data_IF_424641717050
#
_entry.id   IF_424641717050
#
_cell.length_a   1.000
_cell.length_b   1.000
_cell.length_c   1.000
_cell.angle_alpha   90.00
_cell.angle_beta   90.00
_cell.angle_gamma   90.00
#
_symmetry.space_group_name_H-M   'P 1'
#
loop_
_entity.id
_entity.type
_entity.pdbx_description
1 polymer ?
#
# COMPACT_ATOMS: atom_id res chain seq x y z
N UNK A 1 -11.83 21.08 -6.83
CA UNK A 1 -12.18 19.81 -7.97
C UNK A 1 -12.23 18.81 -7.46
N UNK A 2 -13.20 17.73 -7.99
CA UNK A 2 -13.47 16.25 -7.80
C UNK A 2 -12.39 16.00 -9.02
N UNK A 3 -11.56 15.48 -8.87
CA UNK A 3 -10.85 14.47 -9.96
C UNK A 3 -11.54 12.96 -9.83
N UNK A 4 -11.94 12.98 -11.10
CA UNK A 4 -12.58 11.50 -11.68
C UNK A 4 -11.55 10.75 -11.59
N UNK A 5 -10.65 9.85 -10.83
CA UNK A 5 -9.74 9.12 -10.87
C UNK A 5 -10.46 8.03 -11.68
N UNK A 6 -11.48 7.20 -11.23
CA UNK A 6 -12.76 6.47 -11.28
C UNK A 6 -12.79 6.49 -13.08
N UNK A 7 -12.78 7.07 -13.66
CA UNK A 7 -13.35 6.80 -15.12
C UNK A 7 -12.49 7.65 -15.96
N UNK A 8 -11.06 8.74 -15.30
CA UNK A 8 -10.41 9.06 -16.57
C UNK A 8 -8.95 8.35 -17.52
N UNK A 9 -8.78 8.98 -18.38
CA UNK A 9 -7.75 8.21 -18.98
C UNK A 9 -6.91 7.52 -18.62
N UNK A 10 -6.46 6.30 -18.89
CA UNK A 10 -5.07 6.46 -18.08
C UNK A 10 -3.57 6.74 -18.43
N UNK A 11 -3.87 6.88 -19.92
CA UNK A 11 -2.26 7.27 -20.43
C UNK A 11 -2.24 8.78 -20.11
N UNK A 12 -3.12 9.60 -19.60
CA UNK A 12 -3.63 11.24 -19.41
C UNK A 12 -3.04 10.64 -17.62
N UNK A 13 -3.62 9.98 -16.82
CA UNK A 13 -3.37 10.22 -15.77
C UNK A 13 -1.74 9.74 -15.24
N UNK A 14 -0.92 9.14 -15.95
CA UNK A 14 0.06 8.40 -15.93
C UNK A 14 0.74 9.92 -16.54
N UNK A 15 0.47 10.53 -17.37
CA UNK A 15 1.21 11.68 -17.81
C UNK A 15 1.35 12.55 -17.39
N UNK A 16 0.24 13.06 -16.55
CA UNK A 16 0.36 13.89 -15.15
C UNK A 16 0.78 13.59 -13.73
N UNK A 17 0.92 12.53 -13.61
CA UNK A 17 2.08 11.94 -12.47
C UNK A 17 3.49 12.15 -13.00
N UNK A 18 3.83 11.86 -14.26
CA UNK A 18 5.53 12.02 -14.74
C UNK A 18 5.31 14.11 -14.74
N UNK A 19 4.24 14.70 -15.08
CA UNK A 19 4.63 16.63 -14.84
C UNK A 19 4.47 16.82 -13.55
N UNK A 20 4.18 15.64 -12.88
CA UNK A 20 4.11 16.17 -11.23
C UNK A 20 5.78 15.87 -10.16
N UNK A 21 6.85 15.14 -11.43
CA UNK A 21 7.94 14.63 -10.63
C UNK A 21 7.69 13.71 -9.90
N UNK A 22 7.00 12.62 -10.67
CA UNK A 22 7.39 11.47 -9.78
C UNK A 22 8.44 10.45 -10.05
N UNK A 23 9.66 10.79 -10.52
CA UNK A 23 10.48 10.07 -11.19
C UNK A 23 11.96 10.11 -9.94
N UNK A 24 11.38 10.66 -9.11
CA UNK A 24 12.34 10.63 -7.48
C UNK A 24 11.40 10.47 -6.80
N UNK A 25 9.99 10.40 -6.37
CA UNK A 25 9.12 10.04 -5.35
C UNK A 25 8.47 8.57 -5.70
N UNK A 26 8.30 7.76 -4.61
CA UNK A 26 7.23 6.79 -4.94
C UNK A 26 5.80 6.84 -4.58
N UNK A 27 5.95 8.24 -3.45
CA UNK A 27 4.40 9.13 -3.47
C UNK A 27 4.46 10.14 -3.53
N UNK A 28 3.23 10.97 -4.17
CA UNK A 28 3.02 11.91 -4.24
C UNK A 28 1.55 13.00 -4.64
N UNK A 29 1.64 13.68 -3.88
CA UNK A 29 0.01 14.32 -3.59
C UNK A 29 -0.27 14.98 -4.68
N UNK A 30 -1.32 14.61 -5.60
CA UNK A 30 -2.22 15.22 -6.82
C UNK A 30 -3.22 16.18 -5.98
N UNK A 31 -4.11 15.65 -5.30
CA UNK A 31 -5.14 16.89 -4.62
C UNK A 31 -4.66 16.67 -3.12
N UNK A 32 -6.06 17.60 -2.35
CA UNK A 32 -5.89 17.08 -0.93
C UNK A 32 -6.72 16.20 -0.50
N UNK A 33 -7.38 14.97 -1.73
CA UNK A 33 -7.45 14.12 -1.24
C UNK A 33 -7.40 12.61 -2.25
N UNK A 34 -6.04 12.92 -3.04
CA UNK A 34 -5.40 11.89 -3.44
C UNK A 34 -4.16 11.93 -3.68
N UNK A 35 -3.47 10.92 -3.10
CA UNK A 35 -2.29 10.59 -3.41
C UNK A 35 -2.30 9.39 -4.74
N UNK A 36 -0.89 9.50 -5.31
CA UNK A 36 -0.66 8.66 -6.67
C UNK A 36 0.65 7.28 -5.64
N UNK A 37 0.54 6.21 -5.24
CA UNK A 37 2.24 5.66 -5.43
C UNK A 37 2.45 4.80 -6.49
N UNK A 38 3.41 5.08 -6.98
CA UNK A 38 4.66 4.64 -8.07
C UNK A 38 5.51 2.85 -7.73
N UNK A 39 5.37 2.38 -8.88
CA UNK A 39 6.01 1.13 -8.89
C UNK A 39 5.79 -0.07 -7.60
N UNK A 40 4.08 -0.07 -7.84
CA UNK A 40 3.23 -0.78 -7.52
C UNK A 40 3.15 -2.23 -7.88
N UNK A 41 2.42 -3.10 -7.27
CA UNK A 41 2.18 -4.32 -7.75
C UNK A 41 0.84 -4.43 -7.78
N UNK A 42 0.12 -5.39 -8.43
CA UNK A 42 -1.13 -5.40 -8.13
C UNK A 42 -1.54 -6.34 -6.67
N UNK A 43 -0.76 -7.58 -6.67
CA UNK A 43 -0.93 -7.80 -5.10
C UNK A 43 -0.98 -7.15 -3.61
N UNK A 44 0.17 -5.86 -4.04
CA UNK A 44 0.30 -4.65 -3.21
C UNK A 44 -1.36 -4.19 -3.19
N UNK A 45 -1.65 -3.71 -4.19
CA UNK A 45 -2.44 -2.55 -4.79
C UNK A 45 -4.13 -3.66 -4.04
N UNK A 46 -4.47 -4.97 -4.15
CA UNK A 46 -5.30 -5.45 -3.61
C UNK A 46 -5.30 -5.85 -1.78
N UNK A 47 -3.96 -5.67 -1.45
CA UNK A 47 -3.52 -6.04 0.02
C UNK A 47 -4.12 -4.59 0.37
N UNK A 48 -3.92 -3.38 0.05
CA UNK A 48 -4.02 -2.31 0.38
C UNK A 48 -5.62 -2.34 0.68
N UNK A 49 -6.67 -2.39 -0.49
CA UNK A 49 -7.96 -2.39 -1.06
C UNK A 49 -8.51 -3.46 0.45
N UNK A 50 -7.75 -4.66 0.44
CA UNK A 50 -8.43 -5.97 1.75
C UNK A 50 -8.37 -4.95 2.81
N UNK A 51 -6.83 -5.05 3.39
CA UNK A 51 -6.71 -3.79 4.34
C UNK A 51 -7.79 -2.85 5.05
N UNK A 52 -8.14 -2.13 3.40
CA UNK A 52 -9.10 -0.85 4.32
C UNK A 52 -10.56 -1.32 4.29
N UNK A 53 -11.12 -2.78 3.87
CA UNK A 53 -12.67 -2.48 3.85
C UNK A 53 -12.42 -3.75 5.47
N UNK A 54 -11.53 -4.15 6.08
CA UNK A 54 -11.02 -4.99 6.78
C UNK A 54 -10.98 -4.46 8.08
N UNK A 55 -10.33 -3.59 8.40
CA UNK A 55 -10.00 -2.86 9.54
C UNK A 55 -11.00 -1.83 10.24
N UNK A 56 -10.64 -1.90 11.65
CA UNK A 56 -11.97 -0.59 12.49
C UNK A 56 -11.11 0.50 12.47
N UNK A 57 -11.51 1.42 11.42
CA UNK A 57 -11.27 2.48 10.92
C UNK A 57 -10.89 3.52 12.38
N UNK A 58 -11.97 2.82 13.59
CA UNK A 58 -11.44 3.97 14.98
C UNK A 58 -10.09 3.64 15.35
N UNK A 59 -9.43 2.45 14.92
CA UNK A 59 -8.35 2.11 15.62
C UNK A 59 -7.56 2.50 14.71
N UNK A 60 -7.36 2.06 13.27
CA UNK A 60 -6.17 2.27 12.36
C UNK A 60 -7.03 2.80 11.00
N UNK A 61 -6.56 4.33 10.13
CA UNK A 61 -7.84 4.32 9.09
C UNK A 61 -6.40 3.75 8.33
N UNK A 62 -6.43 2.98 7.05
CA UNK A 62 -5.85 2.65 5.77
C UNK A 62 -6.39 3.02 4.93
N UNK A 63 -5.26 4.16 4.02
CA UNK A 63 -6.14 4.67 2.95
C UNK A 63 -6.82 3.89 2.01
N UNK A 64 -8.03 4.56 1.40
CA UNK A 64 -8.93 3.91 0.26
C UNK A 64 -8.21 3.52 -0.78
N UNK A 65 -8.44 2.77 -1.53
CA UNK A 65 -7.88 2.45 -3.26
C UNK A 65 -8.85 2.96 -4.00
N UNK A 66 -8.59 4.02 -4.96
CA UNK A 66 -9.34 4.55 -5.80
C UNK A 66 -9.27 3.54 -7.48
N UNK A 67 -8.17 3.45 -7.86
CA UNK A 67 -8.02 2.95 -9.14
C UNK A 67 -6.12 2.25 -8.89
N UNK A 68 -5.86 1.05 -9.73
CA UNK A 68 -4.81 0.65 -10.07
C UNK A 68 -4.32 0.44 -11.15
N UNK A 69 -3.43 1.49 -11.97
CA UNK A 69 -3.41 1.11 -13.09
C UNK A 69 -1.84 0.82 -13.54
N UNK A 70 -1.78 -0.41 -14.15
CA UNK A 70 -0.67 -1.07 -15.14
C UNK A 70 0.03 -0.01 -16.22
N UNK A 71 1.40 0.43 -16.43
CA UNK A 71 1.27 0.80 -17.40
C UNK A 71 2.22 -0.50 -18.32
N UNK A 72 1.59 -0.39 -19.43
CA UNK A 72 2.52 -0.97 -20.54
C UNK A 72 3.86 -0.92 -20.77
N UNK A 73 4.81 -1.69 -21.19
CA UNK A 73 5.92 -1.82 -21.80
C UNK A 73 7.25 -3.03 -21.23
N UNK A 74 8.34 -2.41 -21.66
CA UNK A 74 9.12 -3.76 -21.30
C UNK A 74 9.11 -4.35 -20.09
N UNK A 75 9.47 -3.18 -19.20
CA UNK A 75 9.34 -3.19 -17.71
C UNK A 75 8.49 -2.77 -17.00
N UNK A 76 7.21 -3.29 -16.99
CA UNK A 76 5.47 -2.62 -16.80
C UNK A 76 5.68 -1.93 -15.27
N UNK A 77 5.13 -1.01 -14.97
CA UNK A 77 4.72 -0.21 -13.75
C UNK A 77 3.52 0.11 -13.06
N UNK A 78 3.70 -0.25 -12.15
CA UNK A 78 1.70 -0.21 -11.58
C UNK A 78 1.87 1.50 -10.81
N UNK A 79 0.66 2.04 -10.89
CA UNK A 79 0.34 3.70 -10.81
C UNK A 79 -1.14 2.72 -9.49
N UNK A 80 -0.81 3.38 -8.01
CA UNK A 80 -2.31 2.95 -7.53
C UNK A 80 -2.66 4.38 -6.73
N UNK A 81 -3.85 4.76 -7.51
CA UNK A 81 -4.36 5.65 -7.24
C UNK A 81 -4.87 5.99 -5.61
N UNK A 82 -4.91 6.52 -4.57
CA UNK A 82 -5.67 6.44 -3.35
C UNK A 82 -5.70 7.48 -2.76
N UNK A 83 -6.54 7.58 -1.62
CA UNK A 83 -7.12 8.77 -0.62
C UNK A 83 -5.69 9.44 -0.09
N UNK A 84 -5.62 9.97 -0.17
CA UNK A 84 -4.75 11.48 0.66
C UNK A 84 -4.64 11.62 1.96
N UNK A 85 -4.28 10.58 3.08
CA UNK A 85 -4.20 11.30 4.74
C UNK A 85 -3.74 12.21 4.57
N UNK A 86 -4.21 13.45 5.28
CA UNK A 86 -2.99 14.06 6.36
C UNK A 86 -2.53 14.04 7.31
N UNK A 87 -1.54 14.23 7.51
CA UNK A 87 -0.78 13.77 8.64
C UNK A 87 0.49 13.99 8.83
N UNK A 88 1.06 13.81 9.78
CA UNK A 88 3.04 14.10 10.63
C UNK A 88 3.55 12.79 10.34
N UNK A 89 4.61 12.83 9.41
CA UNK A 89 5.08 11.53 9.27
C UNK A 89 6.19 11.13 10.88
N UNK A 90 6.22 9.82 11.65
CA UNK A 90 6.57 9.55 12.75
C UNK A 90 8.43 10.31 12.66
N UNK A 91 8.78 10.05 11.77
CA UNK A 91 10.30 11.01 11.29
C UNK A 91 10.69 12.30 12.23
N UNK A 92 9.25 12.96 12.02
CA UNK A 92 9.64 14.57 12.41
C UNK A 92 8.90 14.46 13.97
N UNK A 93 7.60 13.71 14.26
CA UNK A 93 7.43 13.44 15.33
C UNK A 93 8.14 13.61 16.63
N UNK A 94 8.44 14.40 17.46
CA UNK A 94 9.03 13.93 19.00
C UNK A 94 8.24 13.33 19.85
N UNK A 95 8.97 11.82 20.08
CA UNK A 95 8.39 10.25 20.64
C UNK A 95 8.31 10.84 21.92
N UNK A 96 9.35 11.58 23.08
CA UNK A 96 9.17 12.12 24.20
C UNK A 96 7.96 13.39 24.77
N UNK A 97 7.74 14.27 23.80
CA UNK A 97 6.46 14.86 23.91
C UNK A 97 5.25 14.13 23.59
N UNK A 98 5.02 13.13 22.48
CA UNK A 98 4.21 12.76 22.16
C UNK A 98 3.85 11.33 22.74
N UNK A 99 4.02 10.99 23.94
CA UNK A 99 3.93 9.48 24.74
C UNK A 99 2.74 8.69 24.78
N UNK A 100 1.72 9.25 24.26
CA UNK A 100 0.35 8.81 23.44
C UNK A 100 0.86 8.06 22.31
N UNK A 101 1.54 7.98 21.53
CA UNK A 101 1.72 7.48 20.52
C UNK A 101 2.56 6.41 20.39
N UNK A 102 3.41 5.61 21.34
CA UNK A 102 3.83 4.17 21.25
C UNK A 102 2.63 3.44 21.85
N UNK A 103 1.65 3.54 22.59
CA UNK A 103 0.55 2.73 23.18
C UNK A 103 -0.61 2.50 21.94
N UNK A 104 -0.52 3.63 21.32
CA UNK A 104 -1.34 3.70 20.25
C UNK A 104 -1.03 3.11 19.25
N UNK A 105 0.57 2.96 18.69
CA UNK A 105 0.87 2.39 17.65
C UNK A 105 0.93 0.66 18.48
N UNK A 106 1.39 0.30 19.67
CA UNK A 106 1.02 -1.13 19.60
C UNK A 106 -0.53 -1.50 19.66
N UNK A 107 -1.62 -0.86 20.09
CA UNK A 107 -2.93 -1.12 19.71
C UNK A 107 -3.14 -1.14 18.32
N UNK A 108 -2.94 -0.27 17.00
CA UNK A 108 -2.81 -0.94 15.96
C UNK A 108 -1.66 -2.23 15.41
N UNK A 109 -1.40 -2.28 15.69
CA UNK A 109 -0.15 -3.54 15.14
C UNK A 109 -0.75 -4.69 16.33
N UNK A 110 -1.49 -4.51 17.53
CA UNK A 110 -2.62 -5.92 17.75
C UNK A 110 -3.58 -5.80 16.94
N UNK A 111 -4.47 -5.21 16.60
CA UNK A 111 -5.35 -4.81 16.09
C UNK A 111 -4.80 -5.27 14.40
N UNK A 112 -3.93 -4.98 13.43
CA UNK A 112 -3.55 -5.67 12.06
C UNK A 112 -3.17 -7.22 12.57
N UNK A 113 -2.63 -7.76 13.94
CA UNK A 113 -2.45 -9.41 13.94
C UNK A 113 -3.81 -9.83 14.27
N UNK A 114 -5.06 -9.68 14.15
CA UNK A 114 -5.94 -10.21 14.55
C UNK A 114 -6.68 -10.01 13.10
N UNK A 115 -6.14 -9.47 11.42
CA UNK A 115 -6.90 -9.80 10.57
C UNK A 115 -6.38 -11.05 10.11
N UNK A 116 -7.66 -12.03 9.30
CA UNK A 116 -7.78 -13.10 9.16
C UNK A 116 -7.53 -13.35 7.57
N UNK A 117 -6.94 -13.86 6.62
CA UNK A 117 -7.18 -14.21 5.34
C UNK A 117 -6.62 -15.57 5.60
N UNK A 118 -7.77 -15.64 3.95
CA UNK A 118 -7.28 -16.87 3.10
C UNK A 118 -6.23 -17.83 2.83
N UNK A 119 -5.14 -16.95 2.96
CA UNK A 119 -3.65 -17.36 3.17
C UNK A 119 -2.64 -16.67 3.82
N UNK A 120 -1.76 -17.46 4.11
CA UNK A 120 -0.38 -16.30 4.44
C UNK A 120 0.51 -15.76 3.03
N UNK A 121 0.43 -14.37 3.11
CA UNK A 121 0.85 -13.61 2.19
C UNK A 121 0.37 -12.50 1.51
N UNK A 122 0.48 -12.10 0.47
CA UNK A 122 -0.14 -10.93 -0.33
C UNK A 122 -1.56 -11.35 -0.79
N UNK A 123 -2.41 -10.41 -0.93
CA UNK A 123 -3.63 -11.09 -1.55
C UNK A 123 -3.45 -11.14 -2.73
N UNK A 124 -4.24 -11.86 -3.49
CA UNK A 124 -3.46 -12.48 -4.96
C UNK A 124 -2.68 -13.24 -4.87
N UNK A 125 -1.77 -13.76 -4.31
CA UNK A 125 -1.00 -14.11 -3.96
C UNK A 125 0.02 -13.75 -4.67
N UNK A 126 1.34 -14.64 -4.89
CA UNK A 126 2.68 -14.48 -5.56
C UNK A 126 3.71 -14.12 -4.22
N UNK A 127 5.02 -13.89 -4.24
CA UNK A 127 6.16 -13.52 -3.48
C UNK A 127 5.90 -12.34 -2.08
N UNK A 128 5.79 -12.47 -1.01
CA UNK A 128 6.08 -11.54 0.00
C UNK A 128 7.06 -10.86 -0.17
N UNK A 129 7.21 -9.45 -0.25
CA UNK A 129 8.21 -8.81 -0.27
C UNK A 129 8.49 -7.86 0.91
N UNK A 130 9.43 -7.53 1.33
CA UNK A 130 9.73 -6.59 2.26
C UNK A 130 11.07 -6.79 3.00
N UNK A 131 11.23 -5.71 4.53
CA UNK A 131 12.28 -6.21 5.42
C UNK A 131 12.30 -7.33 6.10
N UNK A 132 10.94 -7.96 6.36
CA UNK A 132 10.37 -9.44 7.27
C UNK A 132 11.00 -10.37 6.57
N UNK A 133 11.06 -10.04 5.03
CA UNK A 133 11.41 -11.44 4.23
C UNK A 133 13.01 -10.82 3.56
N UNK A 134 13.74 -10.08 3.65
CA UNK A 134 14.97 -10.32 2.53
C UNK A 134 14.99 -9.74 1.67
N UNK A 135 15.54 -9.16 1.03
CA UNK A 135 15.85 -8.68 -0.30
C UNK A 135 15.78 -9.74 -1.61
N UNK A 136 15.32 -11.14 -1.11
CA UNK A 136 15.45 -12.14 -2.35
C UNK A 136 13.61 -12.57 -1.63
N UNK A 137 12.74 -11.89 -1.07
CA UNK A 137 11.75 -12.18 -0.57
C UNK A 137 11.58 -13.92 0.22
N UNK A 138 10.28 -14.55 0.48
CA UNK A 138 9.96 -15.14 1.08
C UNK A 138 9.94 -16.15 0.05
N UNK A 139 10.15 -16.54 -1.84
CA UNK A 139 10.12 -17.45 -2.66
C UNK A 139 8.23 -17.56 -2.50
N UNK A 140 8.12 -18.16 -3.96
CA UNK A 140 6.88 -18.46 -3.81
C UNK A 140 6.15 -19.75 -3.21
N UNK A 141 7.16 -20.42 -2.45
CA UNK A 141 6.94 -22.02 -1.75
C UNK A 141 5.76 -21.74 -0.71
N UNK A 142 4.85 -22.63 -0.94
CA UNK A 142 3.30 -22.34 -0.22
C UNK A 142 3.87 -22.99 0.82
N UNK A 143 3.50 -22.11 2.14
CA UNK A 143 3.52 -22.62 3.21
C UNK A 143 1.93 -23.40 3.52
N UNK A 144 2.33 -25.18 3.61
CA UNK A 144 0.90 -25.36 4.03
C UNK A 144 1.69 -25.81 5.90
N UNK A 145 1.69 -25.09 6.80
CA UNK A 145 1.77 -25.53 8.30
C UNK A 145 3.49 -25.14 8.34
N UNK A 146 4.18 -26.26 8.85
CA UNK A 146 5.67 -26.32 9.11
C UNK A 146 6.35 -27.03 7.84
N UNK A 147 5.85 -27.36 6.99
CA UNK A 147 6.53 -28.01 5.33
C UNK A 147 6.56 -27.16 4.20
N UNK A 148 7.64 -26.94 3.89
CA UNK A 148 7.89 -25.76 2.42
C UNK A 148 7.55 -27.40 1.51
N UNK A 149 6.80 -26.86 0.42
CA UNK A 149 6.63 -27.41 -0.75
C UNK A 149 7.21 -26.61 -2.09
N UNK A 150 8.15 -27.42 -2.56
CA UNK A 150 9.13 -26.37 -3.65
C UNK A 150 8.38 -27.22 -4.99
N UNK A 151 7.60 -26.40 -5.86
CA UNK A 151 7.23 -26.57 -7.47
C UNK A 151 8.83 -26.65 -8.07
#
# INVERSE_FOLDING_TARGET
MTWDIATADEEWLIDLCHKKGLEGNRVIQLSNQIAVKYDVTAAEAATQEFASNTVDSNIVHIPRVYRFIQAKGLAPKGYLFMEYVPGQNLKVVDLETRKDLVPRIAQIAAHLSQIQGQSPGPVGGGEPHGYLWGDDGANTTRCRGLECIHE
#
